data_IF_774235166513
#
_entry.id   IF_774235166513
#
_cell.length_a   1.000
_cell.length_b   1.000
_cell.length_c   1.000
_cell.angle_alpha   90.00
_cell.angle_beta   90.00
_cell.angle_gamma   90.00
#
_symmetry.space_group_name_H-M   'P 1'
#
loop_
_entity.id
_entity.type
_entity.pdbx_description
1 polymer ?
#
# COMPACT_ATOMS: atom_id res chain seq x y z
N UNK A 1 0.11 18.74 -4.20
CA UNK A 1 0.26 17.44 -4.22
C UNK A 1 -0.63 16.52 -3.33
N UNK A 2 -1.72 15.91 -3.43
CA UNK A 2 -2.50 15.20 -2.75
C UNK A 2 -1.76 13.94 -2.00
N UNK A 3 -1.71 14.40 -1.03
CA UNK A 3 -0.80 12.84 -0.24
C UNK A 3 -2.13 11.57 0.24
N UNK A 4 -3.01 10.78 -0.74
CA UNK A 4 -3.83 9.85 -0.16
C UNK A 4 -3.49 9.20 1.03
N UNK A 5 -4.15 9.08 2.09
CA UNK A 5 -3.79 8.88 3.32
C UNK A 5 -4.87 7.35 3.63
N UNK A 6 -3.69 6.32 3.77
CA UNK A 6 -4.13 4.57 4.10
C UNK A 6 -4.41 4.72 5.24
N UNK A 7 -5.34 5.27 6.18
CA UNK A 7 -5.91 5.02 7.18
C UNK A 7 -4.53 5.07 8.65
N UNK A 8 -4.39 4.28 10.01
CA UNK A 8 -3.03 4.43 10.49
C UNK A 8 -1.48 4.07 9.82
N UNK A 9 -1.81 3.38 8.76
CA UNK A 9 -0.57 3.08 7.91
C UNK A 9 0.75 3.81 7.17
N UNK A 10 0.28 4.86 7.15
CA UNK A 10 0.68 5.92 6.28
C UNK A 10 0.12 6.82 5.37
N UNK A 11 0.34 7.87 5.34
CA UNK A 11 0.81 8.75 3.83
C UNK A 11 1.30 8.05 3.22
N UNK A 12 0.63 8.05 1.60
CA UNK A 12 2.00 7.50 0.40
C UNK A 12 1.63 8.67 -0.68
N UNK A 13 2.65 9.14 -1.24
CA UNK A 13 2.08 9.99 -2.53
C UNK A 13 1.77 9.04 -4.16
N UNK A 14 1.14 9.31 -4.33
CA UNK A 14 0.45 8.31 -5.91
C UNK A 14 1.49 7.99 -6.52
N UNK A 15 2.73 8.67 -6.39
CA UNK A 15 4.19 8.83 -7.89
C UNK A 15 4.87 7.55 -7.32
N UNK A 16 4.55 7.63 -5.68
CA UNK A 16 5.37 6.18 -5.42
C UNK A 16 5.44 5.02 -5.07
N UNK A 17 3.93 4.86 -5.68
CA UNK A 17 3.18 3.24 -5.88
C UNK A 17 3.77 3.09 -7.60
N UNK A 18 4.35 1.60 -7.52
CA UNK A 18 4.15 0.97 -8.50
C UNK A 18 3.20 0.04 -8.51
N UNK A 19 2.54 -0.75 -7.83
CA UNK A 19 1.06 -1.65 -8.07
C UNK A 19 0.44 -1.83 -6.57
N UNK A 20 -0.81 -1.91 -7.00
CA UNK A 20 -1.89 -2.09 -6.46
C UNK A 20 -2.07 -3.45 -6.45
N UNK A 21 -1.97 -4.66 -5.58
CA UNK A 21 -2.79 -5.94 -6.19
C UNK A 21 -3.69 -5.90 -4.97
N UNK A 22 -5.01 -7.15 -4.88
CA UNK A 22 -4.93 -8.20 -4.04
C UNK A 22 -4.54 -9.68 -4.27
N UNK A 23 -4.10 -10.11 -2.92
CA UNK A 23 -3.58 -11.94 -3.18
C UNK A 23 -4.03 -12.31 -2.04
N UNK A 24 -3.56 -13.76 -1.59
CA UNK A 24 -3.87 -14.43 -1.05
C UNK A 24 -2.65 -15.08 -0.14
N UNK A 25 -2.47 -14.81 0.93
CA UNK A 25 -1.16 -15.74 2.18
C UNK A 25 -1.84 -16.40 3.31
N UNK A 26 -1.82 -17.37 3.43
CA UNK A 26 -1.89 -18.07 4.95
C UNK A 26 -2.98 -18.00 5.23
N UNK A 27 -3.83 -18.34 3.76
CA UNK A 27 -5.48 -17.92 3.98
C UNK A 27 -6.39 -16.96 4.69
N UNK A 28 -5.62 -16.02 4.25
CA UNK A 28 -6.28 -14.85 4.48
C UNK A 28 -5.71 -13.97 3.41
N UNK A 29 -6.81 -13.16 2.56
CA UNK A 29 -6.91 -12.24 1.33
C UNK A 29 -6.37 -10.68 2.19
N UNK A 30 -5.24 -10.26 1.26
CA UNK A 30 -4.87 -9.07 1.63
C UNK A 30 -4.91 -7.45 0.48
N UNK A 31 -5.11 -6.64 0.44
CA UNK A 31 -4.77 -5.44 -0.15
C UNK A 31 -3.06 -5.39 0.23
N UNK A 32 -2.18 -5.10 -0.74
CA UNK A 32 -1.32 -4.99 -1.14
C UNK A 32 -0.94 -3.79 -1.81
N UNK A 33 -0.22 -2.92 -1.58
CA UNK A 33 0.74 -1.76 -2.12
C UNK A 33 2.31 -1.82 -2.27
N UNK A 34 2.71 -1.78 -3.75
CA UNK A 34 4.28 -1.85 -3.87
C UNK A 34 4.76 -0.64 -4.26
N UNK A 35 5.87 -0.25 -3.42
CA UNK A 35 6.15 0.67 -3.68
C UNK A 35 7.19 0.80 -4.63
N UNK A 36 7.49 1.98 -5.75
CA UNK A 36 8.67 1.87 -6.53
C UNK A 36 10.09 2.28 -6.17
N UNK A 37 10.05 3.10 -5.08
CA UNK A 37 11.36 3.07 -3.92
C UNK A 37 11.20 2.38 -2.44
N UNK A 38 11.19 1.22 -2.33
CA UNK A 38 10.73 0.70 -0.61
C UNK A 38 11.10 1.17 -0.06
N UNK A 39 12.79 1.67 -0.09
CA UNK A 39 13.90 1.96 0.79
C UNK A 39 13.45 3.35 1.18
N UNK A 40 13.46 4.16 0.26
CA UNK A 40 13.11 5.80 0.18
C UNK A 40 11.61 5.84 1.19
N UNK A 41 10.56 4.94 0.93
CA UNK A 41 9.36 4.91 1.57
C UNK A 41 9.71 4.46 2.89
N UNK A 42 10.51 3.58 3.43
CA UNK A 42 10.46 3.05 4.62
C UNK A 42 11.82 4.44 5.26
N UNK A 43 12.61 4.95 4.85
CA UNK A 43 13.43 5.94 5.25
C UNK A 43 12.61 6.87 5.87
N UNK A 44 11.33 7.17 5.52
CA UNK A 44 10.51 8.40 5.90
C UNK A 44 9.30 7.83 7.18
N UNK A 45 9.28 6.56 7.12
CA UNK A 45 8.75 5.83 9.03
C UNK A 45 9.31 5.03 9.70
N UNK A 46 8.55 5.77 11.29
CA UNK A 46 8.99 5.47 12.36
C UNK A 46 9.77 4.42 12.61
N UNK A 47 10.79 4.26 13.03
CA UNK A 47 11.71 2.77 13.43
C UNK A 47 10.83 1.40 13.60
N UNK A 48 9.81 1.29 14.42
CA UNK A 48 9.00 0.41 14.67
C UNK A 48 7.90 -0.25 13.55
N UNK A 49 7.44 0.91 12.05
CA UNK A 49 6.91 0.75 11.36
C UNK A 49 8.24 -0.17 9.93
N UNK A 50 9.03 0.30 10.24
CA UNK A 50 10.65 -0.40 9.66
C UNK A 50 10.89 -1.26 9.98
N UNK A 51 10.68 -1.80 11.16
CA UNK A 51 11.13 -3.45 11.19
C UNK A 51 9.51 -4.08 11.24
N UNK A 52 8.67 -3.50 11.46
CA UNK A 52 7.46 -4.74 10.61
C UNK A 52 7.56 -4.66 9.41
N UNK A 53 7.89 -3.51 8.70
CA UNK A 53 7.63 -3.86 7.02
C UNK A 53 9.19 -4.33 6.79
N UNK A 54 10.33 -4.76 7.43
CA UNK A 54 11.05 -5.52 7.15
C UNK A 54 11.13 -7.18 7.18
N UNK A 55 10.16 -6.99 8.35
CA UNK A 55 10.55 -8.48 8.61
C UNK A 55 8.73 -9.37 7.61
N UNK A 56 8.32 -8.69 7.01
CA UNK A 56 7.47 -8.75 5.94
C UNK A 56 8.10 -8.91 4.70
N UNK A 57 8.92 -8.11 4.17
CA UNK A 57 9.72 -8.65 2.96
C UNK A 57 10.07 -9.96 2.68
N UNK A 58 10.23 -10.53 3.65
CA UNK A 58 11.18 -12.26 3.51
C UNK A 58 9.64 -12.78 2.92
N UNK A 59 8.49 -12.55 3.37
CA UNK A 59 7.16 -13.04 2.65
C UNK A 59 5.91 -12.58 1.68
N UNK A 60 6.56 -11.43 1.28
CA UNK A 60 5.66 -10.22 0.38
C UNK A 60 6.59 -9.18 -0.14
N UNK A 61 5.99 -9.53 -1.63
CA UNK A 61 6.60 -8.28 -2.59
C UNK A 61 6.12 -6.57 -2.20
N UNK A 62 4.93 -6.74 -1.65
CA UNK A 62 4.31 -5.31 -1.28
C UNK A 62 5.10 -4.98 0.21
N UNK A 63 5.21 -3.71 0.74
CA UNK A 63 5.29 -2.82 1.48
C UNK A 63 3.96 -2.72 2.33
N UNK A 64 3.06 -2.49 1.67
CA UNK A 64 2.13 -1.77 2.71
C UNK A 64 1.11 -2.93 1.90
N UNK A 65 0.50 -3.77 3.42
CA UNK A 65 -0.32 -4.83 3.27
C UNK A 65 -1.58 -5.19 4.60
N UNK A 66 -2.61 -5.08 4.25
CA UNK A 66 -4.04 -4.71 4.63
C UNK A 66 -4.75 -6.01 4.56
N UNK A 67 -5.05 -6.69 5.87
CA UNK A 67 -5.62 -7.76 5.93
C UNK A 67 -7.35 -7.63 5.65
N UNK A 68 -7.73 -8.27 4.69
CA UNK A 68 -9.08 -8.35 4.47
C UNK A 68 -9.91 -8.26 5.71
N UNK A 69 -9.52 -8.70 6.91
CA UNK A 69 -10.50 -8.45 8.51
C UNK A 69 -10.34 -7.08 8.74
N UNK A 70 -9.41 -6.26 8.20
CA UNK A 70 -8.73 -5.01 8.40
C UNK A 70 -9.68 -4.12 7.58
N UNK A 71 -10.47 -4.51 6.66
CA UNK A 71 -11.26 -3.94 6.16
C UNK A 71 -12.91 -4.09 6.08
N UNK A 72 -13.70 -3.44 6.18
CA UNK A 72 -15.27 -3.12 6.44
C UNK A 72 -15.82 -3.51 4.34
N UNK A 73 -16.14 -4.38 4.27
CA UNK A 73 -17.03 -4.27 2.86
C UNK A 73 -15.63 -5.34 1.79
N UNK A 74 -16.16 -5.27 0.37
CA UNK A 74 -15.45 -5.81 -0.45
C UNK A 74 -13.57 -5.15 -0.28
N UNK A 75 -13.13 -6.15 -0.64
CA UNK A 75 -11.44 -5.98 -0.88
C UNK A 75 -11.32 -5.18 -2.27
N UNK A 76 -12.26 -6.11 -3.07
CA UNK A 76 -11.87 -5.83 -4.38
C UNK A 76 -12.77 -4.29 -4.69
N UNK A 77 -13.29 -3.77 -4.01
CA UNK A 77 -14.10 -2.29 -4.07
C UNK A 77 -12.77 -1.75 -3.55
N UNK A 78 -12.65 -1.78 -2.26
CA UNK A 78 -11.32 -1.10 -1.85
C UNK A 78 -10.15 -0.70 -3.00
N UNK A 79 -9.65 -2.49 -3.40
CA UNK A 79 -8.60 -2.05 -4.40
C UNK A 79 -8.96 -1.10 -5.90
N UNK A 80 -10.46 -1.23 -6.01
CA UNK A 80 -11.14 -0.73 -7.82
C UNK A 80 -10.55 1.31 -6.95
N UNK A 81 -11.02 1.58 -5.89
CA UNK A 81 -11.36 3.10 -5.73
C UNK A 81 -9.45 3.54 -5.40
N UNK A 82 -8.69 2.26 -4.71
CA UNK A 82 -7.14 2.70 -4.65
C UNK A 82 -6.68 3.35 -6.13
N UNK A 83 -6.82 1.96 -7.24
CA UNK A 83 -6.34 2.10 -8.45
C UNK A 83 -6.65 3.70 -9.73
N UNK A 84 -8.29 3.47 -9.05
CA UNK A 84 -8.54 4.76 -9.73
C UNK A 84 -8.27 6.34 -8.96
N UNK A 85 -7.80 6.49 -7.50
CA UNK A 85 -7.24 7.61 -6.63
C UNK A 85 -6.23 7.48 -7.70
N UNK A 86 -5.00 6.14 -7.40
CA UNK A 86 -4.20 6.43 -7.72
C UNK A 86 -3.26 6.88 -9.80
N UNK A 87 -4.36 6.61 -10.30
CA UNK A 87 -4.25 6.74 -12.06
C UNK A 87 -4.76 7.89 -11.75
N UNK A 88 -5.35 8.83 -11.42
CA UNK A 88 -5.73 9.85 -11.40
C UNK A 88 -4.73 10.85 -10.81
N UNK A 89 -3.96 10.34 -10.01
CA UNK A 89 -2.41 11.38 -9.29
C UNK A 89 -1.49 10.65 -10.56
N UNK A 90 -1.68 10.42 -10.91
CA UNK A 90 -0.59 9.86 -12.04
C UNK A 90 -0.97 11.05 -13.15
N UNK A 91 -2.18 11.42 -13.90
CA UNK A 91 -2.14 12.34 -14.79
C UNK A 91 -2.47 13.40 -14.21
N UNK A 92 -2.50 13.98 -13.18
CA UNK A 92 -2.30 15.48 -12.75
C UNK A 92 -0.78 15.53 -12.32
N UNK A 93 0.39 15.06 -12.74
CA UNK A 93 1.62 15.18 -12.75
C UNK A 93 2.09 15.30 -14.38
N UNK A 94 0.91 15.66 -15.23
CA UNK A 94 1.76 15.86 -16.56
C UNK A 94 1.25 17.53 -16.85
#
# INVERSE_FOLDING_TARGET
MIKPRLGQQGEYCGSEVEEIKVYDMMGQSFLGVKMANPEEFLARCPGWKRSLMSANRAFVDTQINIPKVGIRGSLEQMAQEMLVRWDRAKSQQT
#
